data_IF_877265627331
#
_entry.id   IF_877265627331
#
_cell.length_a   1.000
_cell.length_b   1.000
_cell.length_c   1.000
_cell.angle_alpha   90.00
_cell.angle_beta   90.00
_cell.angle_gamma   90.00
#
_symmetry.space_group_name_H-M   'P 1'
#
loop_
_entity.id
_entity.type
_entity.pdbx_description
1 polymer ?
#
# COMPACT_ATOMS: atom_id res chain seq x y z
N UNK A 1 -12.55 11.22 -24.07
CA UNK A 1 -11.75 10.14 -24.69
C UNK A 1 -11.66 8.98 -24.40
N UNK A 2 -10.60 9.49 -23.69
CA UNK A 2 -9.60 8.42 -22.98
C UNK A 2 -10.63 7.47 -22.33
N UNK A 3 -11.33 7.95 -21.14
CA UNK A 3 -12.17 7.24 -20.37
C UNK A 3 -13.35 6.60 -20.81
N UNK A 4 -13.74 7.24 -22.17
CA UNK A 4 -14.74 6.49 -22.94
C UNK A 4 -14.45 5.30 -23.75
N UNK A 5 -12.99 5.47 -24.38
CA UNK A 5 -12.64 4.47 -25.09
C UNK A 5 -12.25 3.42 -24.41
N UNK A 6 -11.55 3.60 -23.50
CA UNK A 6 -11.40 2.23 -22.43
C UNK A 6 -12.51 2.01 -21.44
N UNK A 7 -14.06 2.26 -21.78
CA UNK A 7 -15.02 1.95 -21.11
C UNK A 7 -16.51 0.94 -22.00
N UNK A 8 -16.08 2.01 -23.66
CA UNK A 8 -16.34 0.76 -24.24
C UNK A 8 -15.60 0.97 -25.42
N UNK A 9 -15.88 -0.37 -25.16
CA UNK A 9 -14.88 -1.07 -26.35
C UNK A 9 -15.30 -1.21 -27.60
N UNK A 10 -16.27 -0.64 -28.29
CA UNK A 10 -17.05 -0.86 -29.33
C UNK A 10 -17.40 0.78 -30.01
N UNK A 11 -16.59 1.86 -29.91
CA UNK A 11 -16.17 2.97 -30.43
C UNK A 11 -15.47 2.86 -31.40
N UNK A 12 -15.91 1.83 -33.17
CA UNK A 12 -14.94 1.89 -34.00
C UNK A 12 -14.24 3.05 -34.73
N UNK A 13 -13.22 2.53 -34.76
CA UNK A 13 -12.25 3.36 -34.94
C UNK A 13 -12.00 3.66 -36.11
N UNK A 14 -13.15 4.16 -37.47
CA UNK A 14 -13.56 4.15 -38.63
C UNK A 14 -12.38 5.68 -39.13
N UNK A 15 -11.53 5.49 -38.55
CA UNK A 15 -11.07 6.89 -38.92
C UNK A 15 -11.64 8.68 -38.34
N UNK A 16 -12.74 8.52 -37.75
CA UNK A 16 -13.63 9.54 -37.30
C UNK A 16 -13.56 9.72 -35.83
N UNK A 17 -12.47 10.75 -35.63
CA UNK A 17 -11.97 11.77 -34.72
C UNK A 17 -13.19 11.72 -33.76
N UNK A 18 -14.37 11.83 -33.73
CA UNK A 18 -15.45 12.44 -33.76
C UNK A 18 -15.88 11.72 -32.35
N UNK A 19 -16.48 11.40 -31.18
CA UNK A 19 -16.96 10.92 -30.39
C UNK A 19 -18.57 11.65 -30.62
N UNK A 20 -19.70 10.90 -30.93
CA UNK A 20 -21.19 11.33 -30.53
C UNK A 20 -21.75 11.33 -29.85
N UNK A 21 -22.70 11.92 -29.95
CA UNK A 21 -24.09 12.47 -28.50
C UNK A 21 -24.14 10.91 -28.39
N UNK A 22 -24.92 10.11 -29.16
CA UNK A 22 -25.28 8.47 -29.38
C UNK A 22 -24.37 7.54 -29.35
N UNK A 23 -22.94 7.68 -29.53
CA UNK A 23 -22.00 6.83 -28.39
C UNK A 23 -22.05 7.33 -27.13
N UNK A 24 -21.88 8.44 -26.37
CA UNK A 24 -21.92 8.73 -24.91
C UNK A 24 -23.32 8.39 -24.28
N UNK A 25 -24.75 8.38 -24.99
CA UNK A 25 -25.96 7.71 -24.55
C UNK A 25 -25.77 6.33 -24.36
N UNK A 26 -25.43 5.28 -25.50
CA UNK A 26 -24.96 4.18 -25.60
C UNK A 26 -24.07 3.58 -24.66
N UNK A 27 -22.95 4.60 -23.88
CA UNK A 27 -21.85 4.21 -22.77
C UNK A 27 -22.33 4.69 -21.65
N UNK A 28 -23.69 5.09 -21.68
CA UNK A 28 -24.35 5.05 -20.34
C UNK A 28 -25.01 3.94 -19.84
N UNK A 29 -25.37 3.01 -20.71
CA UNK A 29 -26.38 2.36 -20.60
C UNK A 29 -25.59 0.84 -20.82
N UNK A 30 -24.34 0.59 -20.86
CA UNK A 30 -23.59 -0.58 -20.85
C UNK A 30 -22.80 -0.63 -19.66
N UNK A 31 -22.71 0.98 -19.07
CA UNK A 31 -21.81 0.94 -17.70
C UNK A 31 -22.64 0.14 -16.54
N UNK A 32 -22.39 -1.46 -15.84
CA UNK A 32 -23.41 -1.57 -14.85
C UNK A 32 -23.14 -1.11 -13.54
N UNK A 33 -21.50 -0.44 -13.37
CA UNK A 33 -21.41 0.06 -11.82
C UNK A 33 -22.20 1.43 -11.83
N UNK A 34 -22.96 2.03 -11.06
CA UNK A 34 -23.08 3.16 -10.97
C UNK A 34 -22.01 4.60 -10.51
N UNK A 35 -21.28 4.15 -9.87
CA UNK A 35 -19.82 5.01 -9.70
C UNK A 35 -18.75 5.26 -10.83
N UNK A 36 -18.75 4.13 -11.53
CA UNK A 36 -17.86 4.37 -12.43
C UNK A 36 -18.51 5.04 -13.78
N UNK A 37 -20.21 5.04 -13.80
CA UNK A 37 -21.37 5.65 -15.06
C UNK A 37 -20.75 6.63 -14.40
N UNK A 38 -20.82 7.16 -13.12
CA UNK A 38 -20.96 8.77 -12.43
C UNK A 38 -19.26 9.81 -12.84
N UNK A 39 -18.90 8.93 -12.63
CA UNK A 39 -17.17 8.94 -13.19
C UNK A 39 -17.06 9.55 -14.60
N UNK A 40 -17.12 8.64 -15.30
CA UNK A 40 -16.88 8.52 -16.61
C UNK A 40 -17.61 10.09 -17.27
N UNK A 41 -19.13 10.10 -16.72
CA UNK A 41 -20.34 10.96 -17.52
C UNK A 41 -19.52 12.37 -17.00
N UNK A 42 -18.83 12.65 -15.77
CA UNK A 42 -18.27 13.95 -16.01
C UNK A 42 -17.31 14.21 -16.27
N UNK A 43 -16.43 13.37 -16.67
CA UNK A 43 -15.58 13.43 -17.06
C UNK A 43 -15.49 14.30 -18.70
N UNK A 44 -17.02 13.45 -19.01
CA UNK A 44 -17.59 13.86 -20.48
C UNK A 44 -18.52 15.08 -20.51
N UNK A 45 -18.76 15.74 -19.72
CA UNK A 45 -19.51 16.89 -19.48
C UNK A 45 -19.36 18.16 -20.35
N UNK A 46 -20.47 18.63 -21.11
CA UNK A 46 -20.21 19.10 -22.92
C UNK A 46 -19.67 20.73 -22.00
N UNK A 47 -20.06 21.26 -20.74
CA UNK A 47 -19.52 22.08 -20.28
C UNK A 47 -18.06 22.64 -19.68
N UNK A 48 -17.12 22.78 -20.06
CA UNK A 48 -15.86 22.46 -19.50
C UNK A 48 -15.80 23.49 -18.05
N UNK A 49 -15.99 24.57 -17.67
CA UNK A 49 -16.45 24.85 -16.74
C UNK A 49 -16.90 24.28 -15.63
N UNK A 50 -17.90 23.34 -16.24
CA UNK A 50 -18.55 22.01 -15.14
C UNK A 50 -18.15 20.90 -15.25
N UNK A 51 -16.74 20.17 -16.00
CA UNK A 51 -16.17 19.32 -15.57
C UNK A 51 -15.54 19.45 -14.50
N UNK A 52 -15.23 18.66 -13.71
CA UNK A 52 -14.34 18.12 -12.27
C UNK A 52 -12.92 18.18 -12.95
N UNK A 53 -12.00 18.63 -12.29
CA UNK A 53 -10.38 18.65 -12.37
C UNK A 53 -9.98 17.33 -11.83
N UNK A 54 -8.43 17.16 -12.75
CA UNK A 54 -7.86 15.56 -12.45
C UNK A 54 -7.85 15.33 -11.44
N UNK A 55 -7.55 16.37 -10.11
CA UNK A 55 -7.24 16.44 -8.85
C UNK A 55 -9.08 16.37 -8.05
N UNK A 56 -10.15 16.80 -8.68
CA UNK A 56 -11.16 16.37 -8.07
C UNK A 56 -11.77 14.97 -8.80
N UNK A 57 -10.98 14.46 -10.03
CA UNK A 57 -11.24 12.85 -10.34
C UNK A 57 -10.65 12.00 -9.37
N UNK A 58 -9.52 12.29 -9.00
CA UNK A 58 -8.62 11.18 -7.76
C UNK A 58 -9.63 11.00 -6.54
N UNK A 59 -10.56 11.99 -6.30
CA UNK A 59 -10.81 11.63 -5.03
C UNK A 59 -12.34 11.00 -5.21
N UNK A 60 -12.61 10.58 -6.38
CA UNK A 60 -14.05 9.99 -7.16
C UNK A 60 -14.52 8.39 -6.38
N UNK A 61 -15.06 8.28 -5.93
CA UNK A 61 -15.37 7.09 -5.26
C UNK A 61 -15.35 5.98 -5.88
N UNK A 62 -14.87 5.74 -7.24
CA UNK A 62 -14.47 4.73 -8.33
C UNK A 62 -12.99 4.39 -8.03
N UNK A 63 -12.16 5.72 -8.24
CA UNK A 63 -10.87 5.87 -7.77
C UNK A 63 -10.00 6.05 -6.76
N UNK A 64 -10.86 7.10 -5.42
CA UNK A 64 -10.61 7.08 -3.98
C UNK A 64 -11.46 5.69 -2.95
N UNK A 65 -11.03 4.54 -3.17
CA UNK A 65 -11.14 3.58 -2.32
C UNK A 65 -11.27 3.62 -0.76
N UNK A 66 -11.74 4.60 0.57
CA UNK A 66 -11.91 5.04 1.67
C UNK A 66 -12.36 3.21 2.16
N UNK A 67 -11.26 2.70 2.71
CA UNK A 67 -11.50 0.97 3.17
C UNK A 67 -11.86 1.76 4.72
N UNK A 68 -13.69 0.71 5.41
CA UNK A 68 -13.59 0.69 6.36
C UNK A 68 -12.94 0.94 7.61
N UNK A 69 -13.20 1.88 8.56
CA UNK A 69 -12.39 1.74 9.96
C UNK A 69 -12.14 0.50 10.83
N UNK A 70 -12.74 -0.06 10.05
CA UNK A 70 -13.31 -1.83 11.15
C UNK A 70 -12.09 -2.67 10.33
N UNK A 71 -12.01 -2.42 8.97
CA UNK A 71 -11.17 -3.33 7.91
C UNK A 71 -9.76 -2.52 8.54
N UNK A 72 -9.71 -1.10 8.41
CA UNK A 72 -8.08 -0.27 9.06
C UNK A 72 -7.64 -0.76 10.30
N UNK A 73 -8.47 -0.67 11.13
CA UNK A 73 -8.52 -1.29 12.95
C UNK A 73 -7.47 -2.84 12.61
N UNK A 74 -8.54 -3.06 11.90
CA UNK A 74 -8.11 -5.03 11.91
C UNK A 74 -6.46 -5.23 11.71
N UNK A 75 -6.16 -4.46 10.05
CA UNK A 75 -4.85 -4.15 9.62
C UNK A 75 -4.13 -4.28 10.66
N UNK A 76 -4.44 -2.76 11.56
CA UNK A 76 -3.47 -2.51 12.47
C UNK A 76 -3.19 -3.36 13.71
N UNK A 77 -4.37 -3.94 14.06
CA UNK A 77 -4.40 -5.10 15.21
C UNK A 77 -3.46 -5.92 14.91
N UNK A 78 -3.64 -7.00 13.67
CA UNK A 78 -2.74 -8.04 13.18
C UNK A 78 -1.27 -7.33 12.86
N UNK A 79 -0.99 -6.29 12.31
CA UNK A 79 0.08 -6.15 12.54
C UNK A 79 1.31 -5.84 12.99
N UNK A 80 -0.01 -5.21 14.66
CA UNK A 80 0.90 -4.97 16.07
C UNK A 80 0.67 -6.08 16.79
N UNK A 81 0.27 -7.80 16.53
CA UNK A 81 -0.25 -8.05 17.57
C UNK A 81 0.77 -8.44 18.43
N UNK A 82 1.97 -8.47 18.10
CA UNK A 82 3.31 -9.06 18.96
C UNK A 82 3.70 -7.75 20.00
N UNK A 83 2.63 -6.80 20.17
CA UNK A 83 2.54 -5.50 20.96
C UNK A 83 1.80 -6.01 22.46
N UNK A 84 0.43 -7.01 22.14
CA UNK A 84 -0.54 -7.02 22.33
C UNK A 84 -0.81 -8.21 23.21
N UNK A 85 -1.06 -8.52 24.59
CA UNK A 85 -1.12 -9.58 25.45
C UNK A 85 -2.44 -10.73 24.50
N UNK A 86 -2.06 -11.79 24.34
CA UNK A 86 -2.77 -13.09 23.64
C UNK A 86 -4.81 -12.47 24.29
N UNK A 87 -5.16 -12.53 25.33
CA UNK A 87 -5.70 -12.54 25.42
C UNK A 87 -6.72 -10.84 25.74
N UNK A 88 -5.90 -10.25 25.32
CA UNK A 88 -6.65 -8.37 25.30
C UNK A 88 -8.15 -8.68 24.63
N UNK A 89 -8.22 -8.88 23.69
CA UNK A 89 -9.56 -8.80 23.08
C UNK A 89 -10.87 -9.73 23.63
N UNK A 90 -10.24 -10.66 24.48
CA UNK A 90 -11.55 -11.45 25.00
C UNK A 90 -11.67 -10.55 26.73
N UNK A 91 -10.91 -10.30 27.27
CA UNK A 91 -10.65 -9.66 28.53
C UNK A 91 -11.49 -8.24 28.00
N UNK A 92 -10.71 -7.11 27.14
CA UNK A 92 -11.83 -5.92 26.41
C UNK A 92 -13.25 -6.09 26.63
N UNK A 93 -13.88 -7.14 25.82
CA UNK A 93 -14.77 -7.79 26.01
C UNK A 93 -15.86 -7.98 26.80
N UNK A 94 -15.00 -8.92 27.63
CA UNK A 94 -16.10 -8.89 28.77
C UNK A 94 -15.65 -7.41 29.73
N UNK A 95 -15.09 -6.82 29.57
CA UNK A 95 -15.02 -5.47 30.54
C UNK A 95 -16.26 -4.70 29.89
N UNK A 96 -16.61 -5.10 28.70
CA UNK A 96 -17.27 -3.77 27.96
C UNK A 96 -18.39 -3.64 28.33
N UNK A 97 -19.37 -2.85 28.85
CA UNK A 97 -20.61 -2.41 29.56
C UNK A 97 -21.37 -2.54 28.05
N UNK A 98 -22.11 -2.99 27.98
CA UNK A 98 -23.31 -2.77 27.12
C UNK A 98 -24.33 -1.65 27.12
N UNK A 99 -24.36 -1.39 28.17
CA UNK A 99 -25.58 0.02 27.62
C UNK A 99 -24.35 1.18 27.46
N UNK A 100 -23.20 1.08 27.84
CA UNK A 100 -22.34 2.47 27.27
C UNK A 100 -22.45 2.66 25.69
N UNK A 101 -22.76 4.03 25.90
CA UNK A 101 -23.05 4.67 24.13
C UNK A 101 -21.51 4.31 22.94
N UNK A 102 -22.02 3.88 22.52
CA UNK A 102 -20.51 4.05 21.32
C UNK A 102 -20.36 4.90 20.84
N UNK A 103 -21.68 5.45 20.03
CA UNK A 103 -21.73 6.41 19.26
C UNK A 103 -22.81 7.52 19.35
N UNK A 104 -22.54 8.96 18.69
CA UNK A 104 -23.85 10.23 19.21
C UNK A 104 -23.97 10.83 18.26
N UNK A 105 -24.71 10.97 17.39
CA UNK A 105 -24.72 12.15 16.25
C UNK A 105 -25.97 13.00 17.00
N UNK A 106 -25.34 14.47 17.25
CA UNK A 106 -26.50 15.57 17.81
C UNK A 106 -26.49 16.54 16.61
N UNK A 107 -27.87 16.96 16.25
CA UNK A 107 -28.19 17.94 15.34
C UNK A 107 -28.97 19.08 16.22
N UNK A 108 -29.04 20.33 16.01
CA UNK A 108 -29.79 21.49 16.58
C UNK A 108 -31.02 21.01 15.91
N UNK A 109 -31.55 21.06 17.51
CA UNK A 109 -33.42 20.94 17.62
C UNK A 109 -33.34 19.64 17.52
N UNK A 110 -33.21 18.94 17.57
CA UNK A 110 -33.43 17.29 17.55
C UNK A 110 -32.81 16.58 18.76
N UNK A 111 -33.35 15.40 19.15
CA UNK A 111 -32.74 14.94 20.14
C UNK A 111 -31.54 13.91 19.77
N UNK A 112 -30.66 13.88 20.28
CA UNK A 112 -29.13 13.43 19.92
C UNK A 112 -29.57 11.66 19.51
N UNK A 113 -28.61 11.04 18.54
CA UNK A 113 -29.01 9.84 18.16
C UNK A 113 -28.15 9.23 18.65
N UNK A 114 -28.32 8.16 19.47
CA UNK A 114 -27.39 7.09 20.21
C UNK A 114 -27.78 5.60 19.76
N UNK A 115 -26.25 5.55 19.50
CA UNK A 115 -26.13 3.41 19.53
C UNK A 115 -25.54 3.14 20.44
N UNK A 116 -25.95 2.16 21.51
CA UNK A 116 -25.37 1.37 22.43
C UNK A 116 -24.41 0.42 21.51
N UNK A 117 -23.74 -0.32 22.61
CA UNK A 117 -22.94 -1.26 22.24
C UNK A 117 -23.84 -2.51 22.53
N UNK A 118 -24.89 -2.70 22.55
CA UNK A 118 -26.17 -3.66 22.63
C UNK A 118 -27.08 -3.49 21.65
N UNK A 119 -26.42 -2.63 20.97
CA UNK A 119 -27.79 -2.01 19.73
C UNK A 119 -26.55 -2.70 18.44
N UNK A 120 -25.47 -3.26 18.12
CA UNK A 120 -24.57 -3.49 17.11
C UNK A 120 -24.27 -4.81 17.70
N UNK A 121 -24.68 -5.58 16.12
CA UNK A 121 -24.14 -6.92 16.38
C UNK A 121 -23.25 -7.39 16.80
N UNK A 122 -22.64 -8.23 17.75
CA UNK A 122 -21.28 -8.81 18.23
C UNK A 122 -21.02 -9.45 16.61
N UNK A 123 -20.08 -9.40 15.88
CA UNK A 123 -19.99 -9.33 14.47
C UNK A 123 -18.70 -10.52 15.08
N UNK A 124 -18.41 -11.53 14.37
CA UNK A 124 -17.52 -13.00 14.79
C UNK A 124 -16.48 -12.19 14.66
N UNK A 125 -15.62 -11.60 15.37
CA UNK A 125 -14.26 -10.45 15.19
C UNK A 125 -13.33 -11.69 14.94
N UNK A 126 -13.24 -12.99 15.33
CA UNK A 126 -12.40 -13.95 15.61
C UNK A 126 -12.33 -14.33 13.89
N UNK A 127 -13.64 -14.49 13.15
CA UNK A 127 -13.52 -15.01 12.00
C UNK A 127 -12.82 -13.92 11.22
N UNK A 128 -13.58 -12.68 11.23
CA UNK A 128 -13.19 -11.31 10.37
C UNK A 128 -11.59 -11.22 10.30
N UNK A 129 -11.00 -11.16 11.83
CA UNK A 129 -9.99 -10.90 12.06
C UNK A 129 -8.57 -12.05 10.99
N UNK A 130 -9.34 -13.53 11.27
CA UNK A 130 -8.50 -14.81 10.63
C UNK A 130 -9.03 -14.36 8.67
N UNK A 131 -10.01 -13.92 8.24
CA UNK A 131 -10.19 -13.58 7.15
C UNK A 131 -9.58 -12.23 6.42
N UNK A 132 -9.44 -11.42 7.55
CA UNK A 132 -8.09 -10.25 7.16
C UNK A 132 -6.75 -10.92 7.08
N UNK A 133 -6.44 -11.57 8.02
CA UNK A 133 -4.96 -12.17 7.96
C UNK A 133 -4.55 -13.35 7.06
N UNK A 134 -5.79 -14.06 6.52
CA UNK A 134 -6.02 -14.74 4.84
C UNK A 134 -5.84 -13.72 3.94
N UNK A 135 -6.02 -13.01 3.99
CA UNK A 135 -5.84 -11.59 2.52
C UNK A 135 -7.48 -11.43 2.37
N UNK A 136 -8.49 -12.32 2.75
CA UNK A 136 -10.01 -11.95 2.10
C UNK A 136 -9.86 -10.46 1.98
N UNK A 137 -9.77 -9.68 2.78
CA UNK A 137 -10.02 -8.18 2.54
C UNK A 137 -8.70 -7.51 2.76
N UNK A 138 -8.02 -7.18 1.36
CA UNK A 138 -6.69 -6.41 1.32
C UNK A 138 -7.04 -4.87 2.00
N UNK A 139 -6.39 -4.47 2.05
CA UNK A 139 -6.47 -2.80 1.62
C UNK A 139 -5.44 -2.56 0.81
N UNK A 140 -6.26 -2.06 -0.24
CA UNK A 140 -5.82 -1.56 -1.65
C UNK A 140 -5.21 -0.17 -1.52
N UNK A 141 -3.96 -0.01 -1.59
CA UNK A 141 -3.29 1.67 -2.22
C UNK A 141 -2.02 1.30 -1.91
N UNK A 142 -1.19 0.93 -1.34
CA UNK A 142 0.15 0.46 -0.60
C UNK A 142 0.96 -0.68 -0.58
N UNK A 143 -0.10 -1.79 -0.91
CA UNK A 143 0.72 -3.31 -0.54
C UNK A 143 1.25 -3.51 -2.05
N UNK A 144 2.53 -4.05 -1.72
CA UNK A 144 3.28 -4.54 -2.56
C UNK A 144 2.42 -5.46 -3.85
N UNK A 145 2.59 -5.75 -5.14
CA UNK A 145 1.42 -6.22 -5.72
C UNK A 145 1.90 -8.06 -5.44
N UNK A 146 1.27 -8.43 -4.98
CA UNK A 146 1.45 -9.69 -5.36
C UNK A 146 1.37 -9.77 -6.61
N UNK A 147 2.45 -10.67 -7.46
CA UNK A 147 2.31 -10.29 -9.66
C UNK A 147 0.91 -11.78 -9.68
N UNK A 148 -0.48 -11.09 -9.58
CA UNK A 148 -1.48 -11.95 -10.45
C UNK A 148 -0.68 -11.01 -11.89
N UNK A 149 -0.47 -12.41 -12.28
CA UNK A 149 -0.20 -12.63 -13.74
C UNK A 149 -1.40 -12.13 -14.81
N UNK A 150 -1.96 -11.64 -14.76
CA UNK A 150 -2.81 -11.27 -16.07
C UNK A 150 -2.48 -11.23 -17.20
N UNK A 151 -2.32 -12.14 -18.59
CA UNK A 151 -1.99 -12.09 -19.60
C UNK A 151 -2.25 -11.02 -20.06
N UNK A 152 -1.52 -9.88 -20.37
CA UNK A 152 -1.69 -8.96 -20.78
C UNK A 152 -1.15 -9.16 -22.69
N UNK A 153 -2.50 -9.59 -23.43
CA UNK A 153 -1.67 -9.30 -24.63
C UNK A 153 -1.65 -8.20 -25.45
N UNK A 154 -0.46 -7.62 -25.05
CA UNK A 154 -0.14 -6.79 -25.59
C UNK A 154 0.27 -7.32 -27.01
N UNK A 155 -0.20 -6.59 -28.23
CA UNK A 155 0.14 -6.02 -29.62
C UNK A 155 1.99 -5.45 -29.54
N UNK A 156 2.73 -6.67 -30.45
CA UNK A 156 4.04 -6.29 -30.64
C UNK A 156 4.43 -4.96 -31.21
N UNK A 157 5.10 -4.50 -30.94
CA UNK A 157 6.07 -3.67 -31.64
C UNK A 157 7.11 -4.25 -32.14
N UNK A 158 7.26 -3.68 -33.97
CA UNK A 158 8.01 -4.51 -34.75
C UNK A 158 9.96 -4.50 -34.08
N UNK A 159 10.61 -5.09 -33.82
CA UNK A 159 11.83 -5.86 -34.26
C UNK A 159 13.34 -4.74 -34.58
N UNK A 160 13.51 -4.15 -33.61
CA UNK A 160 15.16 -3.40 -34.25
C UNK A 160 16.23 -4.25 -33.70
N UNK A 161 17.05 -5.02 -34.18
CA UNK A 161 17.93 -6.06 -33.15
C UNK A 161 19.01 -4.98 -33.63
N UNK A 162 19.73 -4.50 -32.35
CA UNK A 162 21.34 -4.71 -32.18
C UNK A 162 20.96 -3.74 -30.45
N UNK A 163 20.67 -3.87 -29.39
CA UNK A 163 21.67 -3.73 -27.98
C UNK A 163 21.26 -4.64 -26.98
N UNK A 164 22.12 -5.04 -26.55
CA UNK A 164 23.09 -5.26 -25.04
C UNK A 164 21.49 -5.96 -24.25
N UNK A 165 21.53 -6.97 -23.85
CA UNK A 165 21.30 -7.97 -22.36
C UNK A 165 21.40 -6.84 -21.03
N UNK A 166 20.17 -6.48 -20.65
CA UNK A 166 19.86 -6.39 -19.31
C UNK A 166 19.35 -7.96 -18.62
N UNK A 167 20.62 -8.32 -17.76
CA UNK A 167 19.89 -9.48 -17.04
C UNK A 167 18.43 -9.32 -16.27
N UNK A 168 17.49 -10.31 -16.26
CA UNK A 168 16.35 -10.28 -15.71
C UNK A 168 17.14 -11.12 -14.55
N UNK A 169 16.44 -10.07 -13.30
CA UNK A 169 16.82 -10.45 -11.64
C UNK A 169 15.87 -11.79 -11.97
N UNK A 170 16.59 -12.66 -11.35
CA UNK A 170 16.57 -13.97 -11.19
C UNK A 170 15.03 -13.97 -9.54
N UNK A 171 14.43 -14.86 -9.14
CA UNK A 171 14.00 -14.61 -8.03
C UNK A 171 14.86 -14.70 -6.73
N UNK A 172 14.75 -13.93 -6.32
CA UNK A 172 15.18 -13.87 -5.07
C UNK A 172 15.25 -14.74 -3.98
N UNK A 173 15.89 -15.81 -3.60
CA UNK A 173 16.03 -16.46 -2.57
C UNK A 173 15.73 -15.92 -1.43
N UNK A 174 14.92 -16.07 -0.32
CA UNK A 174 14.77 -15.10 0.86
C UNK A 174 15.81 -15.87 1.64
N UNK A 175 16.69 -14.86 2.44
CA UNK A 175 17.56 -15.23 3.02
C UNK A 175 17.23 -15.20 4.71
N UNK A 176 16.93 -16.49 5.05
CA UNK A 176 16.58 -16.97 6.31
C UNK A 176 16.98 -17.56 7.34
N UNK A 177 18.78 -17.40 7.04
CA UNK A 177 19.64 -17.94 7.62
C UNK A 177 19.92 -16.50 8.62
N UNK A 178 20.16 -17.22 10.04
CA UNK A 178 20.50 -16.37 11.14
C UNK A 178 22.45 -15.28 11.03
N UNK A 179 22.22 -14.35 11.44
CA UNK A 179 23.34 -13.16 11.15
C UNK A 179 23.99 -13.31 12.96
N UNK A 180 25.10 -13.69 12.58
CA UNK A 180 25.78 -13.82 14.06
C UNK A 180 26.86 -13.05 14.25
N UNK A 181 27.39 -12.63 13.21
CA UNK A 181 28.02 -11.06 13.38
C UNK A 181 27.76 -10.23 11.73
N UNK A 182 27.90 -8.80 12.55
CA UNK A 182 28.01 -7.45 11.53
C UNK A 182 28.93 -6.62 12.09
N UNK A 183 29.60 -6.21 10.60
CA UNK A 183 30.45 -5.32 10.76
C UNK A 183 29.97 -3.99 9.28
N UNK A 184 29.68 -2.91 9.84
CA UNK A 184 29.40 -1.79 9.23
C UNK A 184 30.57 -0.45 9.05
N UNK A 185 30.63 -0.54 7.97
CA UNK A 185 31.72 0.62 7.28
C UNK A 185 30.99 1.87 6.65
N UNK A 186 31.42 3.09 6.42
CA UNK A 186 30.85 3.80 5.89
C UNK A 186 32.43 5.05 5.34
N UNK A 187 32.42 4.79 4.49
CA UNK A 187 33.54 5.34 3.82
C UNK A 187 32.73 6.56 2.96
N UNK A 188 33.69 8.16 3.01
CA UNK A 188 33.26 9.42 2.04
C UNK A 188 34.06 8.76 0.63
N UNK A 189 33.68 8.85 -0.31
CA UNK A 189 33.94 9.11 -1.61
C UNK A 189 35.40 10.09 -2.26
N UNK A 190 36.14 9.55 -3.17
CA UNK A 190 37.09 10.56 -3.06
C UNK A 190 36.87 11.67 -3.22
N UNK A 191 35.82 12.07 -4.18
CA UNK A 191 35.06 13.10 -4.69
C UNK A 191 33.95 14.13 -3.59
N UNK A 192 34.45 13.63 -2.43
CA UNK A 192 33.42 14.17 -1.48
C UNK A 192 31.99 14.19 -1.58
N UNK A 193 31.44 13.73 -2.96
CA UNK A 193 30.23 13.95 -3.11
C UNK A 193 28.85 12.60 -2.76
N UNK A 194 29.70 11.75 -2.17
CA UNK A 194 28.64 10.80 -1.75
C UNK A 194 29.37 9.75 -0.55
N UNK A 195 28.54 8.95 0.31
CA UNK A 195 29.13 8.46 1.51
C UNK A 195 28.84 7.16 0.68
N UNK A 196 29.91 6.04 0.92
CA UNK A 196 29.77 4.77 0.70
C UNK A 196 29.36 3.63 1.92
N UNK A 197 28.01 3.05 2.20
CA UNK A 197 27.67 2.70 3.60
C UNK A 197 28.10 0.94 2.79
N UNK A 198 29.05 -0.02 3.45
CA UNK A 198 29.37 -1.08 3.55
C UNK A 198 28.78 -1.74 4.48
N UNK A 199 27.52 -3.12 4.31
CA UNK A 199 27.62 -3.85 5.81
C UNK A 199 28.08 -5.05 5.07
N UNK A 200 29.08 -5.45 5.96
CA UNK A 200 29.20 -7.22 5.87
C UNK A 200 28.52 -8.26 7.32
N UNK A 201 27.64 -9.17 6.84
CA UNK A 201 27.19 -9.95 7.49
C UNK A 201 27.76 -11.29 7.45
N UNK A 202 27.87 -11.97 8.78
CA UNK A 202 28.38 -13.39 8.64
C UNK A 202 27.46 -13.93 9.23
N UNK A 203 26.55 -15.14 8.59
CA UNK A 203 25.75 -16.06 8.87
C UNK A 203 26.20 -17.08 10.01
N UNK A 204 25.42 -17.99 10.37
CA UNK A 204 25.47 -19.12 11.55
C UNK A 204 25.83 -19.79 10.80
N UNK A 205 25.92 -20.26 8.85
CA UNK A 205 26.57 -21.45 8.15
C UNK A 205 28.08 -20.39 8.01
N UNK A 206 28.69 -19.77 8.75
CA UNK A 206 29.92 -19.11 8.06
C UNK A 206 29.95 -18.17 6.62
N UNK A 207 28.51 -18.32 6.10
CA UNK A 207 28.23 -17.49 4.80
C UNK A 207 28.65 -15.98 5.21
N UNK A 208 29.63 -15.45 4.36
CA UNK A 208 29.51 -14.12 4.61
C UNK A 208 29.16 -13.19 3.28
N UNK A 209 28.42 -12.19 3.59
CA UNK A 209 27.49 -11.23 2.93
C UNK A 209 27.82 -10.12 2.58
N UNK A 210 28.01 -9.31 1.99
CA UNK A 210 28.39 -8.11 1.96
C UNK A 210 27.04 -7.22 0.80
N UNK A 211 26.62 -6.28 1.99
CA UNK A 211 26.12 -5.20 1.11
C UNK A 211 26.31 -3.80 1.48
N UNK A 212 26.62 -3.36 0.07
CA UNK A 212 26.88 -1.92 -0.39
C UNK A 212 25.70 -0.87 -0.95
N UNK A 213 25.85 0.59 -0.38
CA UNK A 213 25.13 1.14 -0.65
C UNK A 213 25.77 2.51 -0.75
N UNK A 214 25.22 3.22 -1.69
CA UNK A 214 25.71 4.87 -1.80
C UNK A 214 24.86 5.67 -1.62
N UNK A 215 24.80 6.62 -0.37
CA UNK A 215 23.86 7.77 -0.33
C UNK A 215 24.39 9.08 -0.75
N UNK A 216 23.64 10.37 -1.50
CA UNK A 216 23.91 10.83 -1.75
C UNK A 216 23.32 11.88 -0.39
N UNK A 217 24.38 12.71 -0.19
CA UNK A 217 24.54 13.97 0.58
C UNK A 217 22.72 14.78 0.58
N UNK A 218 22.29 15.12 -0.59
CA UNK A 218 21.04 15.61 -0.66
C UNK A 218 20.00 15.01 -0.01
N UNK A 219 20.35 14.09 0.50
CA UNK A 219 18.78 13.13 1.42
C UNK A 219 19.24 13.13 2.94
N UNK A 220 20.36 13.57 3.07
CA UNK A 220 21.09 13.56 4.89
C UNK A 220 20.29 15.16 5.15
N UNK A 221 19.65 14.98 5.92
CA UNK A 221 19.14 16.11 6.71
C UNK A 221 20.42 16.55 7.40
N UNK A 222 20.25 18.43 6.90
CA UNK A 222 21.11 18.66 7.41
C UNK A 222 22.08 18.79 9.14
N UNK A 223 21.36 17.94 9.53
CA UNK A 223 21.63 17.44 11.22
C UNK A 223 22.40 16.30 10.96
N UNK A 224 22.63 15.41 10.00
CA UNK A 224 23.37 14.36 10.04
C UNK A 224 25.11 14.57 9.82
N UNK A 225 25.39 13.76 11.44
CA UNK A 225 26.55 14.05 12.05
C UNK A 225 27.34 12.67 11.84
N UNK A 226 27.91 12.77 10.65
CA UNK A 226 28.74 11.20 10.86
C UNK A 226 29.90 10.23 11.62
N UNK A 227 30.33 11.07 12.69
CA UNK A 227 30.86 10.18 13.47
C UNK A 227 30.08 9.79 14.30
N UNK A 228 28.99 10.57 15.06
CA UNK A 228 27.76 10.14 15.95
C UNK A 228 26.38 9.33 15.09
N UNK A 229 26.39 9.67 14.29
CA UNK A 229 25.71 8.93 13.70
C UNK A 229 25.74 7.73 13.26
N UNK A 230 27.32 7.43 13.05
CA UNK A 230 27.61 6.19 12.69
C UNK A 230 27.57 5.06 13.70
N UNK A 231 27.36 5.39 14.41
CA UNK A 231 27.82 4.53 16.24
C UNK A 231 26.13 4.49 16.68
N UNK A 232 25.09 5.33 15.97
CA UNK A 232 23.86 5.31 16.80
C UNK A 232 23.03 4.33 15.12
N UNK A 233 23.69 4.56 14.32
CA UNK A 233 23.31 3.41 13.44
C UNK A 233 23.61 1.85 13.33
N UNK A 234 25.07 1.80 13.70
CA UNK A 234 25.15 0.71 14.11
C UNK A 234 24.46 0.37 15.38
N UNK A 235 24.47 0.56 16.45
CA UNK A 235 23.54 0.23 17.82
C UNK A 235 22.45 0.30 16.90
N UNK A 236 21.56 1.04 15.93
CA UNK A 236 20.29 0.77 15.68
C UNK A 236 20.03 -0.30 14.95
N UNK A 237 21.20 -0.75 14.26
CA UNK A 237 21.02 -2.10 13.35
C UNK A 237 21.31 -3.26 14.09
N UNK A 238 22.55 -3.03 15.39
CA UNK A 238 22.02 -4.03 16.24
C UNK A 238 21.42 -4.44 17.29
N UNK A 239 20.66 -2.99 17.36
CA UNK A 239 19.09 -3.47 18.17
C UNK A 239 18.21 -4.38 17.16
N UNK A 240 18.02 -3.91 16.37
CA UNK A 240 17.55 -4.33 15.08
C UNK A 240 17.32 -6.06 14.88
N UNK A 241 18.84 -6.49 14.81
CA UNK A 241 19.34 -7.86 14.62
C UNK A 241 18.96 -8.76 15.75
N UNK A 242 19.13 -7.60 17.28
CA UNK A 242 19.07 -8.75 18.62
C UNK A 242 17.50 -8.67 18.81
N UNK A 243 17.08 -8.02 18.71
CA UNK A 243 15.35 -8.18 18.37
C UNK A 243 14.51 -9.31 17.57
N UNK A 244 15.48 -9.89 16.40
CA UNK A 244 14.78 -11.42 15.62
C UNK A 244 16.03 -11.97 16.21
N UNK A 245 16.72 -12.00 17.22
CA UNK A 245 17.07 -13.38 18.02
C UNK A 245 15.99 -13.88 18.64
N UNK A 246 14.97 -15.32 17.84
CA UNK A 246 14.54 -16.22 18.83
C UNK A 246 15.38 -16.80 20.33
N UNK A 247 14.84 -15.92 21.27
CA UNK A 247 15.12 -16.50 22.70
C UNK A 247 14.89 -18.26 22.70
N UNK A 248 16.02 -18.67 22.74
CA UNK A 248 16.27 -20.44 22.83
C UNK A 248 15.61 -20.25 23.81
N UNK A 249 14.76 -20.88 24.10
CA UNK A 249 14.13 -22.35 25.29
C UNK A 249 14.94 -23.54 24.65
#
# INVERSE_FOLDING_TARGET
MCALEMAVLEIQSNGDTRVSEEAIVRARHSLDDPNMREFILSCLTFNPDKRPTANNLLFHRVLFEVHSLKLLAAHCFINNQYLMPENVVEEKIKELDLNMVMAEIRREGQPGVQWRYSEVSFLELDKFLEDVRNGIYPLMNFAASRPHALPRVLSQPQEDPQKAKTPTPEPFDVETRKVVQMQCNMELNEDKTQWHLTLLLILEDKLHRQLSYDLLPSRLSREFNPSDDCEKLAAFLENAFHKYQPRVV
#
